data_IF_331316803500
#
_entry.id   IF_331316803500
#
_cell.length_a   1.000
_cell.length_b   1.000
_cell.length_c   1.000
_cell.angle_alpha   90.00
_cell.angle_beta   90.00
_cell.angle_gamma   90.00
#
_symmetry.space_group_name_H-M   'P 1'
#
loop_
_entity.id
_entity.type
_entity.pdbx_description
1 polymer ?
#
# COMPACT_ATOMS: atom_id res chain seq x y z
N UNK A 1 -23.40 -35.69 -1.04
CA UNK A 1 -22.45 -34.95 -2.05
C UNK A 1 -23.40 -34.33 -2.90
N UNK A 2 -22.93 -32.95 -2.48
CA UNK A 2 -22.85 -31.58 -3.01
C UNK A 2 -21.90 -31.34 -4.08
N UNK A 3 -22.67 -31.07 -5.04
CA UNK A 3 -21.54 -30.83 -6.47
C UNK A 3 -21.14 -29.63 -6.61
N UNK A 4 -20.13 -29.49 -6.45
CA UNK A 4 -19.13 -28.19 -6.45
C UNK A 4 -18.56 -27.62 -7.44
N UNK A 5 -19.38 -28.21 -8.55
CA UNK A 5 -19.01 -27.78 -9.82
C UNK A 5 -20.10 -27.40 -10.33
N UNK A 6 -21.10 -26.73 -9.46
CA UNK A 6 -22.27 -26.13 -10.36
C UNK A 6 -22.49 -24.58 -10.42
N UNK A 7 -21.16 -24.22 -9.13
CA UNK A 7 -21.07 -23.26 -8.82
C UNK A 7 -20.21 -22.10 -9.24
N UNK A 8 -19.60 -22.87 -9.97
CA UNK A 8 -18.66 -21.83 -10.50
C UNK A 8 -19.58 -20.64 -11.32
N UNK A 9 -18.96 -19.57 -11.31
CA UNK A 9 -19.47 -18.11 -11.68
C UNK A 9 -19.05 -18.26 -13.32
N UNK A 10 -19.98 -17.92 -13.98
CA UNK A 10 -19.80 -17.47 -15.56
C UNK A 10 -18.51 -17.23 -15.65
N UNK A 11 -16.97 -18.10 -16.59
CA UNK A 11 -16.37 -16.94 -17.15
C UNK A 11 -16.15 -15.24 -17.54
N UNK A 12 -15.96 -14.46 -16.65
CA UNK A 12 -16.45 -13.17 -17.29
C UNK A 12 -15.69 -13.48 -18.42
N UNK A 13 -16.30 -12.71 -19.47
CA UNK A 13 -16.14 -12.30 -20.96
C UNK A 13 -15.00 -11.74 -20.85
N UNK A 14 -13.77 -11.56 -20.83
CA UNK A 14 -12.67 -10.37 -21.46
C UNK A 14 -13.22 -9.27 -22.42
N UNK A 15 -13.69 -8.48 -22.29
CA UNK A 15 -13.54 -7.20 -23.51
C UNK A 15 -12.75 -7.67 -24.53
N UNK A 16 -13.48 -7.07 -26.01
CA UNK A 16 -12.48 -8.11 -27.30
C UNK A 16 -10.88 -6.97 -26.98
N UNK A 17 -11.61 -5.63 -27.15
CA UNK A 17 -10.42 -4.23 -26.92
C UNK A 17 -9.05 -5.20 -25.93
N UNK A 18 -9.74 -5.46 -24.65
CA UNK A 18 -8.71 -5.88 -23.35
C UNK A 18 -8.02 -7.28 -24.01
N UNK A 19 -8.48 -8.25 -24.96
CA UNK A 19 -7.72 -9.26 -25.07
C UNK A 19 -7.04 -9.25 -26.38
N UNK A 20 -7.07 -8.13 -27.37
CA UNK A 20 -6.55 -7.29 -28.35
C UNK A 20 -5.19 -6.78 -27.83
N UNK A 21 -5.28 -5.91 -26.72
CA UNK A 21 -4.15 -5.03 -25.99
C UNK A 21 -2.80 -6.50 -25.09
N UNK A 22 -3.75 -7.65 -24.58
CA UNK A 22 -2.97 -8.51 -24.54
C UNK A 22 -2.37 -9.34 -25.49
N UNK A 23 -2.93 -9.61 -26.30
CA UNK A 23 -2.26 -10.18 -27.34
C UNK A 23 -1.33 -9.76 -28.36
N UNK A 24 -1.53 -8.39 -28.13
CA UNK A 24 -0.25 -7.55 -28.75
C UNK A 24 0.76 -7.17 -27.92
N UNK A 25 0.90 -7.45 -26.31
CA UNK A 25 1.99 -7.54 -25.83
C UNK A 25 2.72 -8.22 -25.48
N UNK A 26 2.30 -9.64 -25.63
CA UNK A 26 2.07 -10.85 -25.44
C UNK A 26 3.22 -10.92 -27.07
N UNK A 27 2.80 -10.75 -28.24
CA UNK A 27 3.48 -11.17 -29.61
C UNK A 27 4.74 -9.99 -29.80
N UNK A 28 4.65 -8.82 -28.59
CA UNK A 28 5.87 -7.92 -28.82
C UNK A 28 7.13 -8.78 -28.11
N UNK A 29 6.25 -9.51 -26.29
CA UNK A 29 7.22 -10.21 -25.42
C UNK A 29 7.48 -11.45 -26.01
N UNK A 30 7.02 -11.91 -27.12
CA UNK A 30 7.31 -13.19 -27.71
C UNK A 30 8.67 -12.81 -28.81
N UNK A 31 8.52 -11.62 -29.65
CA UNK A 31 9.51 -10.94 -30.72
C UNK A 31 10.93 -10.59 -30.05
N UNK A 32 10.34 -9.89 -28.34
CA UNK A 32 12.20 -9.34 -27.36
C UNK A 32 12.68 -10.26 -27.23
N UNK A 33 12.19 -11.55 -27.29
CA UNK A 33 13.65 -12.73 -26.82
C UNK A 33 14.95 -12.78 -27.85
N UNK A 34 16.03 -12.33 -27.21
CA UNK A 34 17.54 -11.48 -27.65
C UNK A 34 17.99 -13.04 -28.19
N UNK A 35 17.79 -12.77 -29.62
CA UNK A 35 18.26 -13.80 -30.37
C UNK A 35 19.84 -13.86 -29.86
N UNK A 36 20.20 -14.88 -29.21
CA UNK A 36 21.46 -16.11 -29.20
C UNK A 36 22.36 -16.28 -30.43
N UNK A 37 22.99 -15.01 -30.55
CA UNK A 37 23.64 -15.18 -31.63
C UNK A 37 25.07 -16.15 -31.45
N UNK A 38 24.67 -17.23 -31.71
CA UNK A 38 25.72 -18.35 -31.28
C UNK A 38 27.00 -18.22 -32.41
N UNK A 39 27.60 -16.75 -31.87
CA UNK A 39 29.06 -16.85 -32.80
C UNK A 39 30.57 -18.15 -32.08
N UNK A 40 29.99 -19.20 -32.53
CA UNK A 40 30.78 -19.93 -32.77
C UNK A 40 32.26 -19.70 -33.96
N UNK A 41 33.03 -19.25 -33.11
CA UNK A 41 34.05 -18.22 -34.36
C UNK A 41 35.38 -18.36 -33.34
N UNK A 42 36.13 -19.28 -33.28
CA UNK A 42 37.26 -19.41 -33.06
C UNK A 42 38.18 -18.11 -32.70
N UNK A 43 39.16 -17.95 -31.73
CA UNK A 43 39.71 -16.69 -32.22
C UNK A 43 40.44 -17.03 -30.52
N UNK A 44 42.22 -17.64 -30.22
CA UNK A 44 42.67 -17.49 -29.38
C UNK A 44 43.07 -16.12 -28.83
N UNK A 45 42.09 -15.44 -27.62
CA UNK A 45 43.05 -14.13 -26.60
C UNK A 45 43.77 -14.53 -25.80
N UNK A 46 44.87 -14.10 -25.27
CA UNK A 46 46.02 -13.95 -24.45
C UNK A 46 45.25 -13.96 -22.94
N UNK A 47 45.80 -14.81 -21.93
CA UNK A 47 45.27 -14.87 -20.93
C UNK A 47 45.73 -13.54 -20.23
N UNK A 48 45.39 -12.69 -19.98
CA UNK A 48 45.95 -11.67 -19.24
C UNK A 48 44.47 -10.37 -18.38
N UNK A 49 43.57 -10.75 -19.78
CA UNK A 49 42.61 -8.97 -19.39
C UNK A 49 41.19 -9.34 -19.46
N UNK A 50 40.85 -10.35 -18.91
CA UNK A 50 39.53 -10.80 -18.97
C UNK A 50 38.66 -10.60 -17.47
N UNK A 51 39.51 -10.17 -16.44
CA UNK A 51 39.06 -10.38 -15.27
C UNK A 51 38.78 -9.09 -14.79
N UNK A 52 38.97 -7.24 -15.36
CA UNK A 52 38.31 -6.45 -15.62
C UNK A 52 37.15 -6.15 -15.89
N UNK A 53 36.78 -7.03 -16.68
CA UNK A 53 35.71 -6.67 -17.60
C UNK A 53 34.23 -7.54 -17.14
N UNK A 54 34.65 -8.16 -16.68
CA UNK A 54 33.49 -8.95 -16.25
C UNK A 54 32.92 -8.27 -14.61
N UNK A 55 33.99 -7.35 -13.59
CA UNK A 55 33.54 -6.89 -12.47
C UNK A 55 32.79 -5.49 -12.91
N UNK A 56 33.07 -4.97 -14.11
CA UNK A 56 31.97 -3.42 -14.63
C UNK A 56 30.92 -4.11 -15.11
N UNK A 57 30.20 -4.95 -15.52
CA UNK A 57 28.98 -5.47 -15.91
C UNK A 57 28.46 -5.61 -14.54
N UNK A 58 28.79 -6.64 -13.70
CA UNK A 58 28.15 -6.69 -12.90
C UNK A 58 28.03 -6.12 -11.78
N UNK A 59 28.86 -4.63 -11.96
CA UNK A 59 28.08 -2.93 -10.56
C UNK A 59 27.42 -2.30 -11.81
N UNK A 60 27.20 -2.65 -13.03
CA UNK A 60 26.14 -2.32 -13.87
C UNK A 60 25.21 -2.61 -13.39
N UNK A 61 24.39 -3.75 -13.61
CA UNK A 61 23.32 -4.39 -13.36
C UNK A 61 22.75 -4.01 -11.73
N UNK A 62 23.45 -3.92 -10.91
CA UNK A 62 22.91 -3.45 -9.14
C UNK A 62 22.73 -1.66 -9.18
N UNK A 63 23.26 -1.32 -10.40
CA UNK A 63 22.84 0.43 -10.64
C UNK A 63 21.62 0.98 -11.13
N UNK A 64 20.60 -0.36 -11.85
CA UNK A 64 19.87 -0.12 -12.90
C UNK A 64 18.88 -0.70 -12.44
N UNK A 65 18.89 -1.74 -11.52
CA UNK A 65 17.40 -1.97 -10.65
C UNK A 65 16.76 -0.95 -10.05
N UNK A 66 15.25 -0.59 -10.56
CA UNK A 66 14.31 0.12 -10.07
C UNK A 66 13.76 -0.06 -8.67
N UNK A 67 14.45 1.29 -8.08
CA UNK A 67 13.75 0.57 -6.44
C UNK A 67 12.13 0.41 -6.60
N UNK A 68 12.01 -1.20 -5.79
CA UNK A 68 10.66 -1.03 -5.24
C UNK A 68 10.10 0.25 -4.86
N UNK A 69 8.45 0.48 -5.11
CA UNK A 69 7.96 1.51 -5.03
C UNK A 69 7.84 1.98 -3.85
N UNK A 70 8.31 0.86 -2.40
CA UNK A 70 7.83 1.36 -1.35
C UNK A 70 9.50 0.89 -0.40
N UNK A 71 10.21 1.08 -1.15
CA UNK A 71 11.85 0.70 -0.82
C UNK A 71 11.88 1.33 0.47
N UNK A 72 11.58 2.54 1.11
CA UNK A 72 11.95 3.79 1.97
C UNK A 72 10.77 3.00 2.90
N UNK A 73 9.88 2.54 2.99
CA UNK A 73 8.81 2.24 3.97
C UNK A 73 9.80 1.27 5.34
N UNK A 74 8.45 1.87 6.32
CA UNK A 74 8.61 1.35 7.59
C UNK A 74 7.78 0.96 8.35
N UNK A 75 7.61 -0.33 9.45
CA UNK A 75 6.82 -1.04 9.75
C UNK A 75 6.17 0.20 10.75
N UNK A 76 7.01 0.94 11.50
CA UNK A 76 6.70 2.01 12.22
C UNK A 76 6.87 3.04 11.92
N UNK A 77 5.68 4.09 12.07
CA UNK A 77 5.47 4.93 11.40
C UNK A 77 5.93 6.58 12.38
N UNK A 78 5.99 8.01 11.62
CA UNK A 78 6.41 8.71 11.94
C UNK A 78 5.25 9.55 12.48
N UNK A 79 4.84 10.75 13.47
CA UNK A 79 3.85 11.28 13.30
C UNK A 79 4.16 12.85 12.47
N UNK A 80 3.57 12.92 11.62
CA UNK A 80 3.44 14.58 11.35
C UNK A 80 3.19 15.50 12.34
N UNK A 81 4.20 16.60 11.77
CA UNK A 81 3.87 17.98 13.05
C UNK A 81 2.44 18.74 12.75
N UNK A 82 1.77 19.01 13.62
CA UNK A 82 0.38 19.97 13.33
C UNK A 82 0.33 20.31 12.17
N UNK A 83 1.15 21.38 12.07
CA UNK A 83 1.12 22.11 10.80
C UNK A 83 0.93 21.53 9.17
N UNK A 84 1.53 19.92 9.60
CA UNK A 84 1.87 18.96 8.24
C UNK A 84 0.60 18.40 8.33
N UNK A 85 0.37 18.29 9.41
CA UNK A 85 -0.89 16.98 9.52
C UNK A 85 -1.97 17.74 9.25
N UNK A 86 -2.60 19.26 9.28
CA UNK A 86 -3.24 19.91 9.35
C UNK A 86 -3.48 20.14 7.66
N UNK A 87 -2.29 20.49 7.06
CA UNK A 87 -2.20 20.80 5.82
C UNK A 87 -2.37 20.16 4.87
N UNK A 88 -1.91 18.66 5.13
CA UNK A 88 -2.27 17.40 4.27
C UNK A 88 -3.84 17.02 4.71
N UNK A 89 -4.38 16.69 5.58
CA UNK A 89 -6.09 16.74 5.93
C UNK A 89 -6.89 17.54 5.19
N UNK A 90 -6.50 18.90 5.44
CA UNK A 90 -7.10 19.48 4.39
C UNK A 90 -6.87 19.43 3.32
N UNK A 91 -6.08 19.29 2.19
CA UNK A 91 -6.03 18.85 1.04
C UNK A 91 -6.85 17.44 0.99
N UNK A 92 -6.54 16.30 1.39
CA UNK A 92 -7.17 15.14 1.87
C UNK A 92 -8.75 15.04 1.36
N UNK A 93 -9.14 16.46 2.60
CA UNK A 93 -10.57 16.69 2.69
C UNK A 93 -11.38 17.00 1.76
N UNK A 94 -10.93 18.00 0.60
CA UNK A 94 -10.73 18.44 -0.72
C UNK A 94 -10.74 17.74 -1.47
N UNK A 95 -10.24 16.67 -1.49
CA UNK A 95 -10.25 15.59 -3.55
C UNK A 95 -11.34 14.20 -2.90
N UNK A 96 -11.33 14.47 -1.49
CA UNK A 96 -12.75 13.38 -1.07
C UNK A 96 -14.16 13.88 -1.34
N UNK A 97 -14.37 15.45 -0.84
CA UNK A 97 -15.66 16.17 -1.18
C UNK A 97 -15.86 16.10 -3.29
N UNK A 98 -14.32 16.75 -3.78
CA UNK A 98 -14.54 16.37 -5.09
C UNK A 98 -14.89 15.24 -5.67
N UNK A 99 -14.35 14.42 -5.18
CA UNK A 99 -14.81 12.56 -5.69
C UNK A 99 -15.86 12.17 -5.28
N UNK A 100 -16.22 12.84 -3.91
CA UNK A 100 -17.56 12.04 -3.37
C UNK A 100 -18.87 12.89 -3.00
N UNK A 101 -19.88 13.09 -3.76
CA UNK A 101 -20.75 13.80 -3.42
C UNK A 101 -21.07 14.06 -2.91
N UNK A 102 -21.36 12.66 -1.85
CA UNK A 102 -22.03 12.69 -0.20
C UNK A 102 -20.99 12.76 0.52
N UNK A 103 -19.61 13.46 0.03
CA UNK A 103 -19.07 13.27 1.44
C UNK A 103 -19.25 14.87 2.19
N UNK A 104 -18.80 14.47 3.59
CA UNK A 104 -19.75 15.51 4.84
C UNK A 104 -18.92 16.63 4.62
N UNK A 105 -19.12 17.87 4.63
CA UNK A 105 -18.54 19.05 4.25
C UNK A 105 -17.69 19.92 5.27
N UNK A 106 -17.88 19.09 6.44
CA UNK A 106 -17.05 18.82 7.51
C UNK A 106 -15.64 18.19 8.04
N UNK A 107 -15.22 17.25 7.06
CA UNK A 107 -14.35 16.39 7.29
C UNK A 107 -12.98 17.39 7.43
N UNK A 108 -12.67 16.77 8.76
CA UNK A 108 -11.42 17.17 9.37
C UNK A 108 -9.97 16.15 9.58
N UNK A 109 -8.86 16.60 9.43
CA UNK A 109 -7.38 15.81 9.46
C UNK A 109 -7.83 14.91 11.23
N UNK A 110 -7.64 13.80 11.16
CA UNK A 110 -7.67 12.96 12.63
C UNK A 110 -6.14 11.92 12.42
N UNK A 111 -5.37 11.91 11.40
CA UNK A 111 -4.66 11.05 11.74
C UNK A 111 -3.46 11.25 10.60
N UNK A 112 -2.47 12.00 10.67
CA UNK A 112 -1.59 12.20 9.75
C UNK A 112 0.01 11.64 10.30
N UNK A 113 0.70 10.89 9.20
CA UNK A 113 2.15 10.23 9.43
C UNK A 113 2.60 10.18 7.99
N UNK A 114 4.41 9.21 8.69
CA UNK A 114 5.04 9.41 7.19
C UNK A 114 5.48 7.80 7.39
N UNK A 115 5.77 7.23 6.57
CA UNK A 115 6.73 6.00 6.70
C UNK A 115 7.67 6.04 4.89
N UNK A 116 9.00 6.08 4.97
CA UNK A 116 9.51 6.80 4.28
C UNK A 116 9.18 7.67 3.73
N UNK A 117 9.36 7.86 1.91
CA UNK A 117 9.00 8.87 1.06
C UNK A 117 7.64 8.83 1.10
N UNK A 118 6.40 8.10 2.10
CA UNK A 118 4.70 8.49 1.79
C UNK A 118 4.56 9.19 3.25
N UNK A 119 3.39 10.42 2.63
CA UNK A 119 2.64 10.83 4.01
C UNK A 119 1.31 10.29 3.54
N UNK A 120 0.82 9.53 4.96
CA UNK A 120 -0.95 9.58 4.78
C UNK A 120 -1.51 10.35 5.76
N UNK A 121 -2.52 10.53 5.45
CA UNK A 121 -3.93 11.27 6.38
C UNK A 121 -5.34 10.59 6.43
N UNK A 122 -5.60 10.20 7.72
CA UNK A 122 -7.12 10.08 7.66
C UNK A 122 -7.86 11.77 8.02
N UNK A 123 -8.92 11.85 7.58
CA UNK A 123 -9.89 12.39 8.05
C UNK A 123 -11.33 11.97 8.16
N UNK A 124 -12.18 12.71 9.28
CA UNK A 124 -13.04 12.35 9.33
C UNK A 124 -14.07 13.16 9.64
N UNK A 125 -15.35 12.76 9.66
CA UNK A 125 -16.67 13.53 10.35
C UNK A 125 -17.94 12.56 10.35
N UNK A 126 -18.16 12.80 11.48
CA UNK A 126 -19.52 11.87 12.12
C UNK A 126 -19.08 10.49 11.74
N UNK A 127 -19.89 9.91 10.83
CA UNK A 127 -19.40 8.46 10.57
C UNK A 127 -18.88 8.00 9.54
N UNK A 128 -18.70 9.16 8.68
CA UNK A 128 -17.26 9.49 7.77
C UNK A 128 -15.84 9.25 8.27
N UNK A 129 -15.50 8.37 7.26
CA UNK A 129 -13.57 8.20 7.49
C UNK A 129 -13.16 8.04 6.07
N UNK A 130 -12.27 8.74 5.72
CA UNK A 130 -11.88 9.22 4.54
C UNK A 130 -10.23 9.32 4.42
N UNK A 131 -9.44 8.75 3.74
CA UNK A 131 -7.90 7.95 3.66
C UNK A 131 -7.44 9.07 2.10
N UNK A 132 -6.24 9.92 2.52
CA UNK A 132 -5.58 10.27 1.41
C UNK A 132 -4.30 9.47 1.47
N UNK A 133 -3.10 9.14 0.07
CA UNK A 133 -1.65 9.06 0.80
C UNK A 133 -1.28 9.65 -0.14
N UNK A 134 -0.01 10.30 -0.20
CA UNK A 134 0.70 10.89 -0.82
C UNK A 134 2.51 10.30 -1.26
N UNK A 135 2.69 10.36 -2.11
CA UNK A 135 3.60 10.11 -2.12
C UNK A 135 5.13 11.54 -2.31
N UNK A 136 6.14 11.48 -1.78
CA UNK A 136 7.08 12.12 -1.75
C UNK A 136 8.32 11.62 -2.89
N UNK A 137 8.84 11.01 -3.35
CA UNK A 137 9.60 10.48 -3.84
C UNK A 137 9.74 11.33 -5.15
N UNK A 138 10.57 10.97 -6.24
CA UNK A 138 11.06 11.26 -7.50
C UNK A 138 10.71 10.34 -8.65
N UNK A 139 9.55 10.92 -9.22
CA UNK A 139 9.53 9.80 -10.40
C UNK A 139 10.02 10.17 -11.79
N UNK A 140 11.43 9.48 -12.27
CA UNK A 140 11.75 9.98 -13.79
C UNK A 140 11.75 11.31 -13.80
N UNK A 141 12.74 12.05 -12.42
CA UNK A 141 12.87 13.24 -12.74
C UNK A 141 12.45 14.74 -12.59
N UNK A 142 10.64 14.10 -12.32
CA UNK A 142 9.65 14.89 -12.12
C UNK A 142 9.01 14.58 -10.61
N UNK A 143 8.93 16.33 -9.80
CA UNK A 143 8.43 15.67 -8.60
C UNK A 143 7.04 15.51 -8.71
N UNK A 144 6.66 14.61 -9.38
CA UNK A 144 4.79 14.21 -9.16
C UNK A 144 4.64 14.13 -7.93
N UNK A 145 3.82 15.28 -7.15
CA UNK A 145 2.92 14.39 -6.17
C UNK A 145 2.00 14.03 -6.39
N UNK A 146 1.88 12.53 -6.48
CA UNK A 146 0.83 11.99 -7.13
C UNK A 146 -0.14 11.69 -5.72
N UNK A 147 -1.36 11.29 -5.29
CA UNK A 147 -2.77 10.69 -4.78
C UNK A 147 -2.64 9.67 -5.02
N UNK A 148 -1.86 8.74 -4.32
CA UNK A 148 -1.72 6.83 -4.48
C UNK A 148 -2.86 6.42 -4.13
N UNK A 149 -3.60 6.83 -3.05
CA UNK A 149 -5.26 6.31 -2.47
C UNK A 149 -5.53 7.32 -2.65
N UNK A 150 -7.19 7.44 -2.75
CA UNK A 150 -8.49 8.15 -1.69
C UNK A 150 -9.30 7.24 -1.76
N UNK A 151 -10.13 7.48 -0.40
CA UNK A 151 -11.81 6.36 -0.21
C UNK A 151 -12.18 7.29 1.04
N UNK A 152 -13.26 6.80 1.12
CA UNK A 152 -14.45 7.43 1.60
C UNK A 152 -15.37 5.72 2.58
N UNK A 153 -15.05 5.90 3.31
CA UNK A 153 -15.86 4.86 4.18
C UNK A 153 -17.01 5.60 4.99
N UNK A 154 -18.65 5.29 4.85
CA UNK A 154 -19.49 5.72 5.52
C UNK A 154 -19.86 4.46 6.92
N UNK A 155 -20.13 4.89 7.65
CA UNK A 155 -20.97 4.60 9.13
C UNK A 155 -19.98 3.70 9.99
N UNK A 156 -18.65 4.51 9.55
CA UNK A 156 -17.86 4.18 10.71
C UNK A 156 -18.16 4.48 12.17
N UNK A 157 -18.32 3.62 13.24
CA UNK A 157 -18.66 3.67 14.42
C UNK A 157 -18.00 2.78 15.16
N UNK A 158 -17.48 3.38 16.77
CA UNK A 158 -17.04 2.19 17.62
C UNK A 158 -18.39 1.67 17.98
N UNK A 159 -18.86 0.49 18.54
CA UNK A 159 -19.83 -0.28 19.22
C UNK A 159 -19.82 -0.22 21.12
N UNK A 160 -20.76 0.31 21.50
CA UNK A 160 -20.52 0.62 22.71
C UNK A 160 -19.75 -0.74 23.92
N UNK A 161 -18.60 -0.65 24.33
CA UNK A 161 -17.60 -1.10 25.24
C UNK A 161 -16.65 -1.80 24.25
N UNK A 162 -16.74 -1.50 23.65
CA UNK A 162 -15.51 -2.48 21.98
C UNK A 162 -14.41 -1.10 22.38
N UNK A 163 -13.51 -2.02 22.14
CA UNK A 163 -12.08 -0.91 22.31
C UNK A 163 -11.27 -0.74 21.04
N UNK A 164 -11.21 -1.44 19.90
CA UNK A 164 -10.72 -1.29 18.60
C UNK A 164 -12.07 -1.69 17.62
N UNK A 165 -12.42 -1.21 16.60
CA UNK A 165 -12.64 -1.67 15.11
C UNK A 165 -12.46 -1.25 13.73
N UNK A 166 -11.98 -2.21 13.05
CA UNK A 166 -11.43 -1.96 11.61
C UNK A 166 -12.50 -1.49 10.76
N UNK A 167 -12.40 -0.43 10.21
CA UNK A 167 -13.31 0.22 9.28
C UNK A 167 -13.32 -0.48 8.08
N UNK A 168 -12.22 -0.38 7.76
CA UNK A 168 -11.86 -0.86 5.90
C UNK A 168 -10.38 -1.57 6.07
N UNK A 169 -10.45 -2.44 5.37
CA UNK A 169 -8.70 -2.50 4.60
C UNK A 169 -8.48 -2.66 2.98
N UNK A 170 -8.89 -1.55 3.06
CA UNK A 170 -8.65 -0.97 1.07
C UNK A 170 -6.93 -1.23 0.81
N UNK A 171 -7.01 -1.17 -0.77
CA UNK A 171 -5.61 -1.57 -1.32
C UNK A 171 -5.35 -2.59 -2.30
N UNK A 172 -4.51 -2.92 -2.70
CA UNK A 172 -3.84 -3.67 -3.80
C UNK A 172 -3.45 -5.09 -3.53
N UNK A 173 -4.19 -6.02 -3.85
CA UNK A 173 -3.32 -7.63 -3.28
C UNK A 173 -2.48 -7.38 -3.90
N UNK A 174 -2.41 -7.54 -5.12
CA UNK A 174 -1.27 -8.04 -6.23
C UNK A 174 -0.31 -6.24 -7.17
N UNK A 175 0.54 -7.13 -7.34
CA UNK A 175 1.47 -6.25 -8.50
C UNK A 175 2.32 -5.72 -8.09
N UNK A 176 3.16 -4.55 -8.46
CA UNK A 176 4.78 -4.04 -7.92
C UNK A 176 4.85 -3.35 -7.00
N UNK A 177 3.04 -2.40 -7.00
CA UNK A 177 2.98 -1.50 -6.26
C UNK A 177 1.62 -1.91 -5.57
N UNK A 178 2.09 -3.18 -5.04
CA UNK A 178 1.17 -3.64 -3.97
C UNK A 178 1.08 -3.23 -2.84
N UNK A 179 -0.19 -2.33 -1.66
CA UNK A 179 -0.13 -2.05 -0.78
C UNK A 179 -1.55 -2.20 -0.37
N UNK A 180 -1.48 -2.73 1.01
CA UNK A 180 -2.59 -2.48 1.91
C UNK A 180 -2.70 -1.95 3.37
N UNK A 181 -3.90 -1.32 3.67
CA UNK A 181 -3.92 -0.37 4.27
C UNK A 181 -5.27 -0.76 5.09
N UNK A 182 -5.03 -0.76 6.56
CA UNK A 182 -6.46 -0.89 7.46
C UNK A 182 -6.39 0.17 8.62
N UNK A 183 -7.56 0.61 8.70
CA UNK A 183 -7.92 1.96 9.34
C UNK A 183 -9.19 1.91 10.35
N UNK A 184 -9.90 2.64 11.19
CA UNK A 184 -10.97 2.10 12.21
C UNK A 184 -10.51 3.29 13.24
N UNK A 185 -11.95 2.50 14.31
CA UNK A 185 -11.62 3.43 15.73
C UNK A 185 -10.97 2.71 16.62
N UNK A 186 -11.02 3.79 17.02
CA UNK A 186 -10.31 2.98 18.90
C UNK A 186 -11.12 4.04 20.08
N UNK A 187 -11.17 3.14 21.24
CA UNK A 187 -11.74 3.59 22.62
C UNK A 187 -10.19 4.37 22.87
N UNK A 188 -10.93 5.97 23.86
CA UNK A 188 -9.69 6.13 24.69
C UNK A 188 -8.41 5.27 25.61
N UNK A 189 -9.06 4.39 26.06
CA UNK A 189 -7.98 3.59 26.72
C UNK A 189 -6.79 2.78 25.69
N UNK A 190 -7.12 2.79 24.00
CA UNK A 190 -6.03 2.56 23.29
C UNK A 190 -4.87 3.36 23.08
N UNK A 191 -3.64 2.88 23.74
CA UNK A 191 -2.34 4.18 23.02
C UNK A 191 -1.60 3.63 22.00
N UNK A 192 -1.66 2.27 21.47
CA UNK A 192 -1.17 2.12 20.40
C UNK A 192 -1.83 0.33 19.91
N UNK A 193 -1.86 0.42 18.86
CA UNK A 193 -2.31 -0.53 17.94
C UNK A 193 -1.52 -1.39 16.60
N UNK A 194 -1.18 -2.59 16.76
CA UNK A 194 -0.33 -3.59 15.41
C UNK A 194 -1.44 -4.00 15.01
N UNK A 195 -0.44 -4.53 13.75
CA UNK A 195 -1.27 -5.13 12.52
C UNK A 195 -0.28 -6.43 11.99
N UNK A 196 -1.23 -7.72 12.65
CA UNK A 196 0.37 -8.62 11.48
C UNK A 196 -0.66 -8.86 10.64
N UNK A 197 0.57 -9.33 9.60
CA UNK A 197 -0.09 -9.33 8.34
C UNK A 197 0.15 -11.15 7.79
N UNK A 198 -0.34 -11.47 6.82
CA UNK A 198 -0.53 -13.02 6.00
C UNK A 198 1.04 -13.29 6.28
N UNK A 199 2.24 -12.18 5.40
CA UNK A 199 3.48 -12.67 5.59
C UNK A 199 4.51 -12.48 6.45
N UNK A 200 4.29 -12.13 7.79
CA UNK A 200 4.65 -12.18 8.95
C UNK A 200 5.35 -10.89 9.17
N UNK A 201 4.67 -9.66 8.40
CA UNK A 201 5.18 -8.97 9.32
C UNK A 201 4.29 -8.32 10.62
N UNK A 202 4.82 -7.16 11.18
CA UNK A 202 4.40 -6.81 12.44
C UNK A 202 4.13 -5.12 12.21
N UNK A 203 3.40 -4.65 11.99
CA UNK A 203 3.06 -3.16 11.76
C UNK A 203 2.23 -2.21 12.79
N UNK A 204 3.07 -1.14 13.34
CA UNK A 204 2.80 -0.38 14.30
C UNK A 204 1.81 0.83 13.45
N UNK A 205 0.36 0.58 13.95
CA UNK A 205 0.03 1.51 13.68
C UNK A 205 -0.17 3.40 14.10
N UNK A 206 -0.40 4.03 13.38
CA UNK A 206 -0.23 5.63 13.95
C UNK A 206 -1.76 5.87 14.60
N UNK A 207 -1.99 6.43 15.98
CA UNK A 207 -3.18 6.14 16.85
C UNK A 207 -3.22 7.61 17.25
N UNK A 208 -4.62 8.23 16.67
CA UNK A 208 -4.71 9.94 17.16
C UNK A 208 -6.24 10.16 17.51
N UNK A 209 -6.60 10.92 17.99
CA UNK A 209 -7.86 11.21 17.85
C UNK A 209 -9.25 10.51 17.98
N UNK A 210 -8.16 9.08 18.67
CA UNK A 210 -9.67 7.76 18.67
C UNK A 210 -9.75 7.16 17.31
N UNK A 211 -8.47 6.83 16.33
CA UNK A 211 -8.69 6.86 15.40
C UNK A 211 -7.13 5.92 15.21
N UNK A 212 -7.16 5.09 14.64
CA UNK A 212 -6.07 3.92 13.65
C UNK A 212 -5.59 4.24 12.69
N UNK A 213 -4.18 4.06 11.99
CA UNK A 213 -4.06 3.73 10.54
C UNK A 213 -2.67 2.86 10.43
N UNK A 214 -2.46 1.96 9.73
CA UNK A 214 -1.89 1.38 9.65
C UNK A 214 -1.59 0.94 7.60
N UNK A 215 -0.33 0.85 7.65
CA UNK A 215 -0.45 0.60 6.11
C UNK A 215 0.66 -0.47 5.46
N UNK A 216 1.14 -1.28 4.42
CA UNK A 216 2.29 -1.92 4.59
C UNK A 216 2.25 -2.77 2.98
N UNK A 217 3.84 -2.80 2.34
CA UNK A 217 3.85 -3.30 1.70
C UNK A 217 3.95 -4.67 1.12
N UNK A 218 2.78 -5.47 0.39
CA UNK A 218 2.57 -6.44 -0.56
C UNK A 218 1.52 -7.42 -0.45
N UNK A 219 0.27 -6.41 -0.38
CA UNK A 219 -0.76 -7.02 -0.94
C UNK A 219 -1.81 -7.94 0.11
N UNK A 220 -0.82 -8.24 1.20
CA UNK A 220 -1.22 -9.37 2.39
C UNK A 220 -2.32 -8.65 3.40
N UNK A 221 -3.03 -9.64 3.51
CA UNK A 221 -4.01 -9.36 4.34
C UNK A 221 -3.84 -9.37 5.48
N UNK A 222 -4.47 -8.51 6.58
CA UNK A 222 -4.22 -8.83 7.96
C UNK A 222 -5.12 -9.96 8.64
N UNK A 223 -3.87 -10.43 9.73
CA UNK A 223 -4.38 -11.95 10.06
C UNK A 223 -4.94 -11.85 11.51
N UNK A 224 -4.07 -10.31 12.50
CA UNK A 224 -4.53 -9.83 13.53
C UNK A 224 -4.58 -8.02 13.73
N UNK A 225 -5.30 -7.74 14.02
CA UNK A 225 -5.32 -6.41 14.57
C UNK A 225 -5.58 -6.29 15.74
N UNK A 226 -4.22 -5.80 16.97
CA UNK A 226 -4.45 -5.76 18.64
C UNK A 226 -4.24 -4.87 18.60
N UNK A 227 -5.11 -4.16 19.90
CA UNK A 227 -5.22 -3.06 20.60
C UNK A 227 -4.63 -3.00 21.94
N UNK A 228 -3.68 -2.21 22.43
CA UNK A 228 -2.71 -2.13 23.40
C UNK A 228 -2.59 -0.80 24.27
N UNK A 229 -3.76 -0.97 25.87
CA UNK A 229 -3.08 0.31 26.57
C UNK A 229 -1.63 0.91 27.02
N UNK A 230 -1.75 1.50 27.41
CA UNK A 230 -0.45 2.19 28.25
C UNK A 230 0.76 1.57 28.53
N UNK A 231 0.02 0.67 29.40
CA UNK A 231 1.16 -0.34 29.89
C UNK A 231 1.66 -1.17 29.06
N UNK A 232 1.54 -1.12 27.76
CA UNK A 232 1.34 -2.22 26.83
C UNK A 232 0.60 -3.73 27.04
N UNK A 233 -0.13 -3.52 27.47
CA UNK A 233 -1.29 -4.95 27.57
C UNK A 233 -1.98 -5.52 26.50
N UNK A 234 -2.22 -6.03 25.96
CA UNK A 234 -3.36 -6.47 25.06
C UNK A 234 -4.34 -6.22 25.35
N UNK A 235 -5.70 -5.75 24.94
CA UNK A 235 -6.86 -4.86 24.91
C UNK A 235 -7.29 -6.34 24.19
N UNK A 236 -7.97 -6.94 24.79
CA UNK A 236 -8.72 -8.15 24.30
C UNK A 236 -10.27 -7.80 24.04
N UNK A 237 -11.18 -7.58 23.29
CA UNK A 237 -12.52 -7.33 22.69
C UNK A 237 -12.99 -7.83 23.90
N UNK A 238 -14.03 -7.43 24.67
CA UNK A 238 -14.89 -8.70 25.43
C UNK A 238 -15.77 -8.98 24.67
N UNK A 239 -15.51 -10.83 25.12
CA UNK A 239 -15.96 -11.71 24.88
C UNK A 239 -17.30 -11.77 24.87
N UNK A 240 -18.28 -12.02 23.55
CA UNK A 240 -19.68 -12.03 23.45
C UNK A 240 -20.23 -13.32 23.83
#
# INVERSE_FOLDING_TARGET
MHDILGDLPAARRIPAAKAESMRMGIERAVRARPRRRTRRGWLLVPAGAVALLVAVLLVADVLVTPQPAYASWTAEPSGLGPAETAALGTRCADDVRDAFPDAASDLRPVVGERRGVFQTALVASGRQVALCADWLGVRDGDSVRGGTLSGLTPDAALAPGEVLQTVAVPGQASGPDAARIAYGLVSPEVSRVTVDTADGRHVTASVHDGYFLAWWPSGADPEQVTAFDSAGRALVPPVR
#
